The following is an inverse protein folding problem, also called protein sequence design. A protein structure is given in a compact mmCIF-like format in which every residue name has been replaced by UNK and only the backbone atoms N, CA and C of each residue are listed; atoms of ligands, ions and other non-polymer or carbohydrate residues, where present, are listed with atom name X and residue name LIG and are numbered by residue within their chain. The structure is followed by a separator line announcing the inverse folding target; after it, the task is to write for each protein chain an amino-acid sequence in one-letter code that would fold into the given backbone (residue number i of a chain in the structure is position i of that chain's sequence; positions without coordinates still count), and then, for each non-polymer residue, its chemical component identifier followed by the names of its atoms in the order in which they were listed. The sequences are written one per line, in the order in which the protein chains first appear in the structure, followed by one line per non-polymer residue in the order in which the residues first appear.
data_IF_529209062019
#
_entry.id   IF_529209062019
#
_cell.length_a   1.000
_cell.length_b   1.000
_cell.length_c   1.000
_cell.angle_alpha   90.00
_cell.angle_beta   90.00
_cell.angle_gamma   90.00
#
_symmetry.space_group_name_H-M   'P 1'
#
loop_
_entity.id
_entity.type
_entity.pdbx_description
1 polymer ?
#
# COMPACT_ATOMS: atom_id res chain seq x y z
N UNK A 1 27.54 -56.62 -40.90
CA UNK A 1 28.34 -55.74 -39.95
C UNK A 1 27.98 -54.11 -39.78
N UNK A 2 27.28 -54.46 -38.63
CA UNK A 2 26.11 -53.09 -38.33
C UNK A 2 26.96 -52.35 -37.24
N UNK A 3 27.67 -51.30 -37.99
CA UNK A 3 28.07 -50.08 -37.20
C UNK A 3 26.61 -49.12 -36.02
N UNK A 4 26.45 -49.71 -34.77
CA UNK A 4 25.90 -48.83 -33.80
C UNK A 4 26.77 -47.47 -33.61
N UNK A 5 26.32 -46.62 -33.74
CA UNK A 5 26.85 -44.90 -33.55
C UNK A 5 26.31 -44.66 -32.22
N UNK A 6 26.71 -45.06 -30.89
CA UNK A 6 26.47 -43.79 -29.90
C UNK A 6 26.78 -42.51 -29.44
N UNK A 7 25.26 -41.90 -29.43
CA UNK A 7 25.58 -40.67 -29.22
C UNK A 7 25.46 -40.19 -27.54
N UNK A 8 26.90 -39.69 -27.47
CA UNK A 8 26.97 -39.10 -25.52
C UNK A 8 25.63 -38.09 -24.91
N UNK A 9 25.83 -38.14 -23.76
CA UNK A 9 24.86 -37.79 -22.96
C UNK A 9 25.32 -35.70 -23.23
N UNK A 10 24.57 -35.36 -23.50
CA UNK A 10 24.15 -33.66 -23.04
C UNK A 10 24.53 -33.25 -21.37
N UNK A 11 25.79 -33.23 -21.12
CA UNK A 11 25.84 -32.36 -19.84
C UNK A 11 25.10 -31.39 -19.76
N UNK A 12 24.18 -31.27 -18.51
CA UNK A 12 23.42 -29.66 -18.28
C UNK A 12 24.32 -28.61 -17.45
N UNK A 13 24.90 -28.06 -18.26
CA UNK A 13 25.36 -26.71 -17.75
C UNK A 13 24.30 -26.24 -16.32
N UNK A 14 24.69 -26.37 -15.22
CA UNK A 14 24.13 -25.92 -14.18
C UNK A 14 24.29 -24.82 -13.98
N UNK A 15 23.40 -23.37 -14.16
CA UNK A 15 23.81 -22.41 -13.60
C UNK A 15 24.07 -21.92 -11.92
N UNK A 16 25.23 -22.64 -11.93
CA UNK A 16 25.54 -22.03 -10.23
C UNK A 16 26.16 -20.54 -10.44
N UNK A 17 25.48 -19.79 -10.27
CA UNK A 17 26.26 -18.20 -9.60
C UNK A 17 25.69 -16.98 -9.93
N UNK A 18 24.73 -16.93 -10.05
CA UNK A 18 24.41 -15.45 -9.75
C UNK A 18 23.82 -15.40 -8.67
N UNK A 19 24.60 -14.11 -7.67
CA UNK A 19 24.34 -14.17 -6.48
C UNK A 19 22.65 -13.57 -6.68
N UNK A 20 21.84 -13.97 -6.23
CA UNK A 20 20.43 -13.23 -5.54
C UNK A 20 20.40 -12.72 -3.97
N UNK A 21 21.28 -12.30 -3.84
CA UNK A 21 21.11 -11.72 -2.30
C UNK A 21 20.80 -10.43 -2.24
N UNK A 22 20.26 -9.44 -3.10
CA UNK A 22 19.86 -8.37 -2.54
C UNK A 22 18.04 -7.97 -2.84
N UNK A 23 17.64 -9.31 -2.92
CA UNK A 23 16.36 -9.49 -2.16
C UNK A 23 16.78 -8.88 -0.95
N UNK A 24 16.32 -7.33 -0.49
CA UNK A 24 15.81 -7.16 0.86
C UNK A 24 14.67 -7.98 1.39
N UNK A 25 14.83 -8.75 2.14
CA UNK A 25 13.75 -9.05 2.67
C UNK A 25 13.21 -7.94 3.37
N UNK A 26 11.88 -7.92 3.49
CA UNK A 26 10.85 -6.45 4.00
C UNK A 26 12.12 -6.16 5.43
N UNK A 27 12.12 -4.71 5.00
CA UNK A 27 12.34 -4.17 6.73
C UNK A 27 11.44 -5.24 7.42
N UNK A 28 12.21 -5.30 8.60
CA UNK A 28 11.85 -6.50 9.41
C UNK A 28 10.54 -5.82 10.18
N UNK A 29 8.73 -6.21 9.82
CA UNK A 29 8.22 -5.57 10.24
C UNK A 29 7.69 -4.55 9.69
N UNK A 30 7.81 -4.25 8.11
CA UNK A 30 6.99 -3.28 7.16
C UNK A 30 6.34 -4.02 6.53
N UNK A 31 5.07 -4.81 6.93
CA UNK A 31 3.88 -5.98 6.19
C UNK A 31 2.96 -5.52 6.71
N UNK A 32 1.48 -6.13 6.03
CA UNK A 32 0.38 -5.83 5.88
C UNK A 32 -0.12 -6.10 7.08
N UNK A 33 0.52 -7.37 7.62
CA UNK A 33 -0.04 -8.15 9.27
C UNK A 33 0.90 -7.34 10.23
N UNK A 34 1.48 -6.43 10.05
CA UNK A 34 2.61 -5.69 11.30
C UNK A 34 3.09 -4.61 10.35
N UNK A 35 3.11 -3.38 10.70
CA UNK A 35 4.08 -2.36 10.83
C UNK A 35 4.91 -2.10 12.03
N UNK A 36 6.45 -1.92 11.76
CA UNK A 36 6.97 -1.91 13.33
C UNK A 36 7.21 -0.15 13.85
N UNK A 37 7.83 0.02 12.23
CA UNK A 37 8.09 2.05 12.36
C UNK A 37 6.57 3.49 12.81
N UNK A 38 7.16 3.66 13.57
CA UNK A 38 6.17 4.53 14.02
C UNK A 38 6.04 6.03 13.39
N UNK A 39 7.42 5.98 12.61
CA UNK A 39 7.29 7.56 11.63
C UNK A 39 7.81 8.52 11.92
N UNK A 40 8.40 7.77 13.47
CA UNK A 40 9.53 8.80 14.17
C UNK A 40 10.65 8.26 13.66
N UNK A 41 11.70 9.47 13.91
CA UNK A 41 13.37 9.32 14.40
C UNK A 41 13.56 9.49 15.56
N UNK A 42 15.21 8.30 16.00
CA UNK A 42 15.60 8.93 17.27
C UNK A 42 16.69 9.02 16.67
N UNK A 43 17.28 10.13 15.91
CA UNK A 43 18.88 9.86 16.07
C UNK A 43 19.50 11.30 16.57
N UNK A 44 18.51 12.52 17.08
CA UNK A 44 19.12 13.43 17.95
C UNK A 44 18.24 13.59 19.39
N UNK A 45 17.09 12.95 19.43
CA UNK A 45 16.19 12.92 20.64
C UNK A 45 15.59 11.64 20.39
N UNK A 46 15.46 10.64 22.03
CA UNK A 46 14.22 9.79 22.40
C UNK A 46 12.94 9.92 21.67
N UNK A 47 12.75 8.26 21.55
CA UNK A 47 11.30 8.54 21.00
C UNK A 47 10.15 9.19 21.79
N UNK A 48 9.65 9.56 21.36
CA UNK A 48 8.26 10.52 22.36
C UNK A 48 7.58 9.28 23.15
N UNK A 49 7.11 9.57 24.69
CA UNK A 49 6.85 8.50 25.39
C UNK A 49 5.39 8.30 24.86
N UNK A 50 4.63 9.25 24.55
CA UNK A 50 3.44 8.68 23.97
C UNK A 50 2.86 7.66 23.04
N UNK A 51 4.16 7.23 22.10
CA UNK A 51 4.38 6.23 21.01
C UNK A 51 4.83 5.28 21.44
N UNK A 52 5.41 4.57 22.57
CA UNK A 52 5.72 3.66 23.50
C UNK A 52 6.57 2.80 22.64
N UNK A 53 7.71 3.63 21.70
CA UNK A 53 8.39 2.65 20.81
C UNK A 53 9.66 2.91 21.58
N UNK A 54 10.44 1.74 20.75
CA UNK A 54 11.98 1.52 21.26
C UNK A 54 13.01 2.33 20.26
N UNK A 55 14.12 2.86 20.40
CA UNK A 55 15.44 3.49 19.90
C UNK A 55 15.84 2.84 19.13
N UNK A 56 15.87 2.44 17.94
CA UNK A 56 16.11 1.16 16.80
C UNK A 56 16.91 1.66 16.02
N UNK A 57 18.58 1.08 16.14
CA UNK A 57 19.70 1.58 14.90
C UNK A 57 19.16 0.74 13.47
N UNK A 58 19.44 1.92 12.49
CA UNK A 58 18.97 1.62 11.02
C UNK A 58 19.79 2.02 10.27
N UNK A 59 21.32 1.73 9.89
CA UNK A 59 22.15 2.27 8.99
C UNK A 59 22.79 3.63 10.04
N UNK A 60 22.87 4.54 9.26
CA UNK A 60 23.04 5.74 9.48
C UNK A 60 22.26 6.79 10.03
N UNK A 61 20.99 6.49 10.68
CA UNK A 61 19.94 6.65 11.32
C UNK A 61 18.97 6.05 12.21
N UNK A 62 18.58 6.22 13.34
CA UNK A 62 18.03 5.80 14.60
C UNK A 62 16.36 6.21 13.67
N UNK A 63 15.50 5.46 14.11
CA UNK A 63 13.88 4.89 13.79
C UNK A 63 13.29 4.53 14.93
N UNK A 64 12.38 5.05 15.76
CA UNK A 64 11.16 4.61 16.55
C UNK A 64 10.70 3.37 15.94
N UNK A 65 10.89 2.51 16.84
CA UNK A 65 9.66 1.05 16.45
C UNK A 65 9.12 0.11 17.14
N UNK A 66 8.72 -0.52 17.22
CA UNK A 66 8.07 -1.04 18.46
C UNK A 66 8.88 -2.41 18.24
N UNK A 67 9.40 -2.82 19.46
CA UNK A 67 9.78 -4.03 20.40
C UNK A 67 9.37 -5.16 20.38
N UNK A 68 7.85 -4.57 20.22
CA UNK A 68 6.82 -5.95 20.28
C UNK A 68 5.69 -5.42 19.95
N UNK A 69 4.62 -6.47 19.10
CA UNK A 69 3.86 -5.81 18.45
C UNK A 69 3.40 -4.67 17.12
N UNK A 70 2.68 -4.47 16.77
CA UNK A 70 2.78 -3.36 15.80
C UNK A 70 2.04 -1.89 16.18
N UNK A 71 2.54 -1.07 15.06
CA UNK A 71 2.27 0.35 14.87
C UNK A 71 0.64 0.53 14.74
N UNK A 72 0.07 1.36 15.46
CA UNK A 72 -1.80 1.70 15.31
C UNK A 72 -1.56 3.14 14.43
N UNK A 73 -2.89 2.84 14.41
CA UNK A 73 -3.33 4.47 13.25
C UNK A 73 -2.81 5.93 14.44
N UNK A 74 -2.99 5.46 15.30
CA UNK A 74 -2.55 6.71 16.15
C UNK A 74 -0.85 6.99 16.33
N UNK A 75 0.15 6.25 15.42
CA UNK A 75 1.53 6.14 15.65
C UNK A 75 2.20 6.15 16.38
N UNK A 76 1.55 5.27 17.76
CA UNK A 76 2.05 4.38 18.53
C UNK A 76 2.29 2.94 18.61
N UNK A 77 2.73 2.37 19.50
CA UNK A 77 2.96 0.65 19.58
C UNK A 77 2.29 0.30 20.06
N UNK A 78 1.21 -0.70 19.77
CA UNK A 78 0.31 -1.75 20.31
C UNK A 78 0.88 -2.90 20.34
N UNK A 79 -0.07 -3.63 21.20
CA UNK A 79 0.35 -5.17 21.68
C UNK A 79 -0.18 -5.95 20.33
N UNK A 80 -1.02 -5.75 19.66
CA UNK A 80 -2.46 -6.42 18.62
C UNK A 80 -1.14 -6.29 17.37
N UNK A 81 -1.71 -7.60 16.68
CA UNK A 81 -1.06 -7.29 15.03
C UNK A 81 -2.30 -6.32 14.05
N UNK A 82 -2.29 -6.23 12.81
CA UNK A 82 -3.01 -5.65 12.18
C UNK A 82 -3.99 -6.78 11.29
N UNK A 83 -5.30 -6.19 11.43
CA UNK A 83 -6.67 -7.45 11.55
C UNK A 83 -6.77 -7.47 9.88
N UNK A 84 -6.79 -8.83 8.97
CA UNK A 84 -7.15 -8.94 7.72
C UNK A 84 -8.59 -8.27 7.78
N UNK A 85 -9.11 -7.42 7.15
CA UNK A 85 -10.95 -6.85 7.45
C UNK A 85 -11.42 -7.46 5.67
N UNK A 86 -10.86 -7.42 4.94
CA UNK A 86 -11.09 -7.95 3.43
C UNK A 86 -10.50 -8.64 2.80
N UNK A 87 -10.68 -9.35 2.02
CA UNK A 87 -9.66 -10.04 1.23
C UNK A 87 -10.26 -10.32 -0.36
N UNK A 88 -9.31 -10.11 -1.50
CA UNK A 88 -9.59 -10.35 -2.95
C UNK A 88 -10.65 -9.23 -3.13
N UNK A 89 -10.90 -7.95 -2.93
CA UNK A 89 -11.85 -7.17 -3.15
C UNK A 89 -11.48 -6.41 -3.89
N UNK A 90 -12.45 -6.27 -5.20
CA UNK A 90 -11.88 -4.80 -6.42
C UNK A 90 -12.95 -4.09 -5.85
N UNK A 91 -12.41 -2.86 -6.65
CA UNK A 91 -12.77 -1.51 -6.55
C UNK A 91 -12.70 -1.01 -7.36
N UNK A 92 -14.59 -0.76 -8.03
CA UNK A 92 -15.12 0.06 -9.21
C UNK A 92 -14.99 1.31 -9.11
N UNK A 93 -14.88 2.44 -10.23
CA UNK A 93 -14.83 3.60 -9.97
C UNK A 93 -16.32 3.79 -10.37
N UNK A 94 -17.18 4.78 -9.06
CA UNK A 94 -18.77 5.16 -9.56
C UNK A 94 -18.61 6.17 -10.99
N UNK A 95 -17.56 6.89 -11.23
CA UNK A 95 -17.80 8.08 -12.05
C UNK A 95 -17.56 7.08 -13.09
N UNK A 96 -16.58 6.09 -13.71
CA UNK A 96 -15.71 5.26 -14.33
C UNK A 96 -16.41 4.17 -14.17
N UNK A 97 -18.02 3.83 -14.26
CA UNK A 97 -18.21 2.26 -14.36
C UNK A 97 -18.11 1.45 -15.26
N UNK A 98 -17.77 -0.15 -15.01
CA UNK A 98 -16.92 -1.11 -15.16
C UNK A 98 -15.16 -0.93 -15.32
N UNK A 99 -14.76 0.18 -15.02
CA UNK A 99 -13.07 0.41 -14.50
C UNK A 99 -12.95 0.17 -13.13
N UNK A 100 -11.96 -1.04 -13.32
CA UNK A 100 -11.56 -1.40 -11.31
C UNK A 100 -10.01 -0.96 -11.56
N UNK A 101 -10.05 -0.32 -9.87
CA UNK A 101 -8.65 -0.58 -9.29
C UNK A 101 -7.52 -1.18 -9.36
N UNK A 102 -6.38 -0.85 -10.70
CA UNK A 102 -5.81 -2.29 -10.29
C UNK A 102 -4.29 -1.70 -10.60
N UNK A 103 -3.09 -2.52 -10.23
CA UNK A 103 -1.81 -2.36 -10.10
C UNK A 103 -1.25 -2.18 -11.52
N UNK A 104 -0.54 -1.72 -11.98
CA UNK A 104 0.15 -1.62 -13.25
C UNK A 104 1.19 -3.08 -13.70
N UNK A 105 0.52 -3.45 -14.41
CA UNK A 105 1.30 -5.11 -15.00
C UNK A 105 2.74 -4.65 -16.23
N UNK A 106 2.90 -3.58 -16.38
CA UNK A 106 4.08 -2.69 -17.08
C UNK A 106 5.07 -2.73 -16.36
N UNK A 107 6.56 -3.06 -16.67
CA UNK A 107 7.60 -3.05 -16.38
C UNK A 107 7.89 -1.88 -15.41
N UNK A 108 8.22 -0.95 -14.59
CA UNK A 108 8.99 0.28 -14.24
C UNK A 108 7.41 1.17 -13.50
N UNK A 109 6.58 0.82 -13.93
CA UNK A 109 5.40 1.60 -13.38
C UNK A 109 4.90 1.25 -12.10
N UNK A 110 4.62 2.25 -11.18
CA UNK A 110 3.77 1.61 -10.09
C UNK A 110 2.65 2.62 -9.65
N UNK A 111 2.46 3.63 -10.11
CA UNK A 111 1.34 4.00 -10.40
C UNK A 111 0.09 3.56 -10.31
N UNK A 112 -0.97 3.31 -9.82
CA UNK A 112 -2.01 2.71 -9.79
C UNK A 112 -3.21 3.14 -10.83
N UNK A 113 -3.75 2.24 -11.54
CA UNK A 113 -4.82 2.87 -12.87
C UNK A 113 -6.04 2.04 -12.48
N UNK A 114 -6.81 2.49 -13.39
CA UNK A 114 -8.23 1.95 -13.77
C UNK A 114 -7.78 0.84 -14.92
N UNK A 115 -8.83 -0.43 -15.40
CA UNK A 115 -8.78 -0.74 -16.36
C UNK A 115 -10.33 -1.74 -16.41
N UNK A 116 -10.75 -2.48 -17.75
CA UNK A 116 -11.76 -3.04 -17.09
C UNK A 116 -11.82 -4.75 -16.95
N UNK A 117 -10.09 -5.00 -16.94
CA UNK A 117 -9.91 -6.64 -16.43
C UNK A 117 -10.20 -6.27 -14.98
N UNK A 118 -11.39 -7.50 -14.67
CA UNK A 118 -11.32 -7.61 -13.26
C UNK A 118 -10.17 -9.47 -12.80
N UNK A 119 -8.95 -9.03 -13.12
CA UNK A 119 -7.61 -10.26 -12.84
C UNK A 119 -7.18 -10.12 -11.56
N UNK A 120 -5.97 -10.69 -10.90
CA UNK A 120 -5.86 -11.08 -9.58
C UNK A 120 -4.73 -9.50 -9.57
N UNK A 121 -4.70 -8.58 -10.80
CA UNK A 121 -3.83 -7.32 -10.03
C UNK A 121 -5.05 -6.21 -10.01
N UNK A 122 -5.94 -6.41 -9.58
CA UNK A 122 -7.43 -5.63 -9.56
C UNK A 122 -8.23 -6.09 -7.99
N UNK A 123 -7.38 -7.09 -7.37
CA UNK A 123 -7.50 -7.45 -6.43
C UNK A 123 -6.68 -6.96 -5.13
N UNK A 124 -7.53 -6.62 -3.82
CA UNK A 124 -6.83 -5.93 -2.73
C UNK A 124 -7.25 -6.73 -1.63
N UNK A 125 -6.33 -6.81 -0.57
CA UNK A 125 -6.66 -7.37 1.13
C UNK A 125 -6.53 -6.12 1.77
N UNK A 126 -7.39 -5.65 2.77
CA UNK A 126 -7.79 -4.39 3.61
C UNK A 126 -7.15 -5.19 4.97
N UNK A 127 -6.19 -4.32 5.79
CA UNK A 127 -6.21 -4.81 6.67
C UNK A 127 -6.31 -3.82 7.51
N UNK A 128 -7.10 -3.56 8.95
CA UNK A 128 -7.45 -2.79 10.00
C UNK A 128 -6.10 -2.69 10.98
N UNK A 129 -5.24 -1.61 11.40
CA UNK A 129 -3.97 -1.51 12.35
C UNK A 129 -4.90 -1.05 13.51
N UNK A 130 -4.06 -1.32 14.35
CA UNK A 130 -4.38 -1.21 16.05
C UNK A 130 -4.49 0.21 15.68
N UNK A 131 -5.60 0.31 17.54
CA UNK A 131 -5.76 2.12 17.67
C UNK A 131 -6.78 3.18 16.68
N UNK A 132 -6.74 4.47 16.78
CA UNK A 132 -7.44 4.58 15.90
C UNK A 132 -6.74 6.17 15.65
N UNK A 133 -7.24 7.11 14.86
CA UNK A 133 -6.79 8.59 15.13
C UNK A 133 -8.18 9.63 14.78
N UNK A 134 -8.34 10.30 15.77
CA UNK A 134 -9.26 11.35 16.14
C UNK A 134 -10.60 10.66 16.26
N UNK A 135 -10.44 8.93 16.78
CA UNK A 135 -11.61 8.11 16.43
C UNK A 135 -12.24 7.57 15.55
N UNK A 136 -11.36 7.82 13.99
CA UNK A 136 -10.84 7.16 13.05
C UNK A 136 -10.14 5.63 12.86
N UNK A 137 -10.90 4.40 12.26
CA UNK A 137 -9.92 3.70 11.70
C UNK A 137 -8.83 4.16 10.58
N UNK A 138 -7.53 3.05 10.45
CA UNK A 138 -6.62 3.36 9.68
C UNK A 138 -6.52 1.83 9.31
N UNK A 139 -6.14 1.97 8.14
CA UNK A 139 -5.94 0.56 7.11
C UNK A 139 -4.60 0.76 6.14
N UNK A 140 -3.96 -0.50 6.13
CA UNK A 140 -2.73 -0.93 5.51
C UNK A 140 -3.71 -1.62 4.19
N UNK A 141 -3.80 -0.97 3.11
CA UNK A 141 -4.19 -1.53 1.75
C UNK A 141 -2.87 -1.92 0.91
N UNK A 142 -3.45 -3.59 0.34
CA UNK A 142 -2.25 -3.87 -0.50
C UNK A 142 -2.56 -5.45 -1.57
N UNK A 143 -1.86 -5.52 -2.74
CA UNK A 143 -2.91 -6.35 -3.83
C UNK A 143 -2.48 -7.55 -3.33
N UNK A 144 -3.58 -8.19 -3.59
CA UNK A 144 -3.60 -10.30 -3.01
C UNK A 144 -2.40 -10.63 -3.91
N UNK A 145 -2.06 -10.36 -5.07
CA UNK A 145 -0.91 -11.03 -5.73
C UNK A 145 0.61 -10.79 -5.68
N UNK A 146 0.69 -9.78 -4.95
CA UNK A 146 2.06 -8.83 -4.92
C UNK A 146 1.97 -8.77 -2.86
N UNK A 147 2.40 -9.92 -2.87
CA UNK A 147 1.67 -10.00 -0.83
C UNK A 147 3.21 -8.81 -0.23
N UNK A 148 3.91 -8.88 -0.61
CA UNK A 148 5.24 -7.75 0.15
C UNK A 148 4.83 -6.15 -0.39
N UNK A 149 3.84 -5.91 -1.59
CA UNK A 149 3.44 -4.75 -1.75
C UNK A 149 2.05 -4.22 -0.79
N UNK A 150 2.21 -2.46 -0.52
CA UNK A 150 1.20 -1.61 -0.11
C UNK A 150 0.67 -0.71 -1.33
N UNK A 151 -0.41 -0.24 -1.05
CA UNK A 151 -0.91 0.91 -1.91
C UNK A 151 -0.25 1.92 -1.08
N UNK A 152 0.39 2.87 -1.31
CA UNK A 152 0.68 4.70 -0.64
C UNK A 152 0.57 5.43 -1.33
N UNK A 153 0.61 6.78 -1.02
CA UNK A 153 0.62 8.04 -1.41
C UNK A 153 1.87 8.51 -1.48
N UNK A 154 2.20 8.80 -3.09
CA UNK A 154 3.55 9.72 -3.08
C UNK A 154 3.18 10.30 -3.56
N UNK A 155 4.63 11.63 -3.65
CA UNK A 155 4.44 12.59 -4.29
C UNK A 155 4.83 12.45 -5.45
N UNK A 156 4.07 13.30 -6.80
CA UNK A 156 4.03 13.51 -8.01
C UNK A 156 4.72 14.76 -8.65
N UNK A 157 5.89 14.34 -9.16
CA UNK A 157 6.87 15.81 -10.32
C UNK A 157 5.34 15.92 -11.36
N UNK A 158 4.06 15.18 -11.03
CA UNK A 158 3.41 15.32 -12.53
C UNK A 158 2.77 16.84 -12.80
N UNK A 159 2.99 17.16 -13.83
CA UNK A 159 2.20 18.32 -14.44
C UNK A 159 0.61 18.47 -14.84
N UNK A 160 0.08 17.18 -13.84
CA UNK A 160 -1.50 17.15 -14.18
C UNK A 160 -2.26 17.69 -12.79
N UNK A 161 -1.35 18.80 -12.66
CA UNK A 161 -2.12 19.64 -11.40
C UNK A 161 -1.90 18.75 -10.11
N UNK A 162 -2.04 17.46 -9.82
CA UNK A 162 -2.06 16.75 -8.74
C UNK A 162 -0.49 16.83 -7.89
N UNK A 163 -0.02 17.10 -6.69
CA UNK A 163 1.31 17.08 -6.28
C UNK A 163 1.28 15.58 -5.56
N UNK A 164 -0.32 14.97 -5.80
CA UNK A 164 -0.11 13.60 -4.73
C UNK A 164 -0.67 12.02 -5.85
N UNK A 165 0.20 11.11 -5.88
CA UNK A 165 -0.57 9.77 -6.60
C UNK A 165 -0.47 8.24 -5.72
N UNK A 166 -1.62 7.59 -6.10
CA UNK A 166 -1.63 6.56 -5.79
C UNK A 166 -0.91 5.64 -6.43
N UNK A 167 0.30 4.68 -5.54
CA UNK A 167 1.07 3.92 -6.23
C UNK A 167 1.25 2.52 -5.78
N UNK A 168 1.91 1.48 -5.73
CA UNK A 168 1.97 0.18 -5.17
C UNK A 168 3.72 0.38 -5.20
N UNK A 169 3.84 -0.10 -3.87
CA UNK A 169 5.48 -0.22 -3.91
C UNK A 169 5.65 -1.24 -2.49
N UNK A 170 7.04 -1.77 -2.67
CA UNK A 170 7.60 -2.35 -1.62
C UNK A 170 7.80 -1.39 -0.68
N UNK A 171 7.24 -1.28 0.54
CA UNK A 171 7.45 -0.31 1.83
C UNK A 171 9.11 0.13 1.86
N UNK A 172 9.53 1.18 1.57
CA UNK A 172 11.09 1.26 1.78
C UNK A 172 11.69 1.19 0.33
N UNK A 173 11.69 0.51 -0.43
CA UNK A 173 12.42 0.62 -1.44
C UNK A 173 12.34 1.50 -2.50
N UNK A 174 13.38 1.11 -3.08
CA UNK A 174 13.91 2.67 -3.94
C UNK A 174 12.68 2.94 -5.13
N UNK A 175 12.16 4.35 -4.64
CA UNK A 175 10.75 4.45 -5.45
C UNK A 175 9.90 4.42 -4.87
N UNK A 176 9.45 4.35 -3.85
CA UNK A 176 8.73 3.86 -2.76
C UNK A 176 8.29 5.86 -2.08
N UNK A 177 7.75 5.65 -1.51
CA UNK A 177 7.19 6.45 -0.51
C UNK A 177 8.19 5.81 0.59
N UNK A 178 8.64 6.22 1.09
CA UNK A 178 9.02 5.58 2.87
C UNK A 178 8.76 4.68 3.45
N UNK A 179 8.57 4.21 4.24
CA UNK A 179 7.71 3.76 5.03
C UNK A 179 6.73 3.92 6.12
N UNK A 180 6.69 5.20 5.94
CA UNK A 180 6.04 5.85 7.25
C UNK A 180 4.93 5.97 6.98
N UNK A 181 4.09 5.40 8.21
CA UNK A 181 2.61 5.55 8.43
C UNK A 181 2.00 6.52 7.36
N UNK A 182 2.17 7.57 7.52
CA UNK A 182 1.39 8.87 7.20
C UNK A 182 1.28 8.46 5.44
N UNK A 183 2.38 7.99 4.73
CA UNK A 183 2.19 7.55 3.33
C UNK A 183 1.42 5.61 3.35
N UNK A 184 1.76 5.40 4.06
CA UNK A 184 1.01 4.02 4.10
C UNK A 184 -0.30 3.32 4.97
N UNK A 185 -0.71 4.24 5.81
CA UNK A 185 -2.03 3.81 6.32
C UNK A 185 -3.17 5.09 5.53
N UNK A 186 -3.75 4.10 5.36
CA UNK A 186 -5.34 4.96 4.52
C UNK A 186 -6.54 5.24 5.68
N UNK A 187 -6.69 6.36 5.02
CA UNK A 187 -8.55 6.40 5.37
C UNK A 187 -9.75 5.59 4.76
N UNK A 188 -10.20 5.07 5.14
CA UNK A 188 -11.31 3.86 4.12
C UNK A 188 -12.36 3.97 5.18
N UNK A 189 -13.05 4.92 4.15
CA UNK A 189 -14.64 5.02 5.01
C UNK A 189 -16.06 4.75 3.99
N UNK A 190 -17.09 5.21 4.38
CA UNK A 190 -18.18 5.40 3.41
C UNK A 190 -18.84 6.83 3.35
N UNK A 191 -19.37 6.96 2.26
CA UNK A 191 -20.17 8.22 1.51
C UNK A 191 -21.21 7.70 0.71
N UNK A 192 -22.56 7.97 0.72
CA UNK A 192 -23.33 7.55 -0.49
C UNK A 192 -24.19 6.42 -0.62
N UNK A 193 -23.19 5.33 0.07
CA UNK A 193 -23.57 3.19 -0.54
C UNK A 193 -22.44 3.39 -0.84
N UNK A 194 -20.99 4.05 -1.19
CA UNK A 194 -19.91 4.11 -1.74
C UNK A 194 -18.65 4.28 -0.44
N UNK A 195 -17.04 3.71 -0.97
CA UNK A 195 -16.42 4.05 -0.30
C UNK A 195 -15.44 5.07 -0.75
N UNK A 196 -14.44 5.46 -0.05
CA UNK A 196 -13.74 6.30 -0.42
C UNK A 196 -12.38 5.54 0.18
N UNK A 197 -11.07 6.52 -0.33
CA UNK A 197 -9.55 5.73 -0.25
C UNK A 197 -8.93 7.03 0.17
N UNK A 198 -8.05 7.30 1.17
CA UNK A 198 -7.91 8.55 1.54
C UNK A 198 -6.86 8.06 2.50
N UNK A 199 -5.86 9.13 2.58
CA UNK A 199 -4.38 9.52 2.84
C UNK A 199 -4.68 9.14 4.33
N UNK A 200 -3.31 9.35 5.11
CA UNK A 200 -3.26 9.08 6.83
C UNK A 200 -4.60 10.17 7.70
N UNK A 201 -4.49 11.12 6.73
CA UNK A 201 -5.28 12.23 7.51
C UNK A 201 -6.77 12.50 6.80
N UNK A 202 -6.97 11.79 6.07
CA UNK A 202 -8.39 12.27 4.68
C UNK A 202 -8.42 13.21 4.39
N UNK A 203 -7.05 13.97 4.07
CA UNK A 203 -6.88 15.63 3.75
C UNK A 203 -6.56 14.82 1.68
N UNK A 204 -6.50 13.61 1.08
CA UNK A 204 -5.87 13.56 0.19
C UNK A 204 -7.09 12.56 -0.36
N UNK A 205 -7.93 12.17 -1.41
CA UNK A 205 -8.55 10.95 -1.49
C UNK A 205 -8.45 10.92 -3.19
N UNK A 206 -7.76 9.42 -3.28
CA UNK A 206 -7.57 8.76 -4.74
C UNK A 206 -8.55 8.94 -5.47
N UNK A 207 -7.93 9.49 -6.70
CA UNK A 207 -9.24 9.98 -7.58
C UNK A 207 -8.55 9.13 -8.79
N UNK A 208 -9.79 9.21 -9.96
CA UNK A 208 -9.24 9.13 -11.53
C UNK A 208 -8.72 9.96 -12.01
N UNK A 209 -7.64 10.19 -12.49
CA UNK A 209 -7.84 11.38 -13.35
C UNK A 209 -8.24 10.98 -15.36
N UNK A 210 -9.08 11.35 -15.57
CA UNK A 210 -9.62 11.48 -16.71
C UNK A 210 -8.65 11.24 -18.11
N UNK A 211 -8.80 10.48 -19.05
CA UNK A 211 -7.73 10.64 -20.11
C UNK A 211 -6.15 9.58 -19.74
N UNK A 212 -5.58 10.16 -18.50
CA UNK A 212 -4.53 9.29 -18.55
C UNK A 212 -4.80 8.19 -17.78
N UNK A 213 -6.39 7.68 -16.94
CA UNK A 213 -6.36 6.59 -16.71
C UNK A 213 -5.71 6.38 -15.23
N UNK A 214 -5.16 7.57 -14.60
CA UNK A 214 -4.00 6.79 -13.48
C UNK A 214 -4.81 7.65 -12.25
N UNK A 215 -4.23 6.90 -11.40
CA UNK A 215 -5.13 7.38 -10.23
C UNK A 215 -3.96 8.59 -8.97
N UNK A 216 -4.62 9.35 -8.68
CA UNK A 216 -3.75 10.92 -8.50
C UNK A 216 -4.57 11.31 -6.81
N UNK A 217 -3.82 12.05 -6.01
CA UNK A 217 -4.36 12.43 -5.01
C UNK A 217 -5.45 13.94 -4.82
N UNK A 218 -6.52 13.56 -5.42
CA UNK A 218 -7.52 14.90 -4.89
C UNK A 218 -7.42 15.87 -3.39
N UNK A 219 -6.96 16.79 -3.64
CA UNK A 219 -6.64 17.56 -1.96
C UNK A 219 -7.60 18.41 -2.00
N UNK A 220 -8.73 18.43 -0.74
CA UNK A 220 -9.36 18.73 -0.55
C UNK A 220 -9.52 20.77 -0.20
N UNK A 221 -8.44 20.87 -0.08
CA UNK A 221 -8.20 22.29 0.64
C UNK A 221 -8.12 22.86 -0.81
N UNK A 222 -7.29 22.46 -2.42
CA UNK A 222 -6.93 22.96 -3.62
C UNK A 222 -8.31 22.60 -4.11
N UNK A 223 -8.80 21.79 -4.50
CA UNK A 223 -10.25 21.41 -4.85
C UNK A 223 -11.22 21.41 -4.41
N UNK A 224 -11.75 21.66 -3.41
CA UNK A 224 -12.88 21.54 -2.61
C UNK A 224 -13.46 20.07 -2.54
N UNK A 225 -14.90 19.99 -2.18
CA UNK A 225 -15.82 18.90 -1.90
C UNK A 225 -14.99 17.65 -3.14
N UNK A 226 -14.81 16.47 -2.66
CA UNK A 226 -14.35 15.58 -3.57
C UNK A 226 -15.82 14.99 -4.27
N UNK A 227 -15.85 14.54 -5.41
CA UNK A 227 -16.88 13.84 -6.53
C UNK A 227 -16.67 12.29 -6.18
N UNK A 228 -17.91 11.96 -7.30
CA UNK A 228 -17.58 10.46 -7.71
C UNK A 228 -16.58 9.90 -8.29
N UNK A 229 -15.64 11.39 -8.66
CA UNK A 229 -14.33 10.31 -9.81
C UNK A 229 -13.54 9.97 -7.90
N UNK A 230 -13.92 10.01 -6.70
CA UNK A 230 -12.94 9.71 -5.68
C UNK A 230 -13.97 8.62 -5.18
N UNK A 231 -15.22 8.19 -5.31
CA UNK A 231 -15.59 6.97 -5.08
C UNK A 231 -15.61 5.80 -5.53
N UNK A 232 -15.33 4.48 -4.95
CA UNK A 232 -15.39 3.46 -5.27
C UNK A 232 -16.50 2.19 -4.47
N UNK A 233 -17.09 1.51 -5.80
CA UNK A 233 -18.13 0.43 -5.67
C UNK A 233 -17.13 -0.72 -5.07
N UNK A 234 -17.16 -1.56 -3.49
CA UNK A 234 -16.52 -2.90 -3.57
C UNK A 234 -17.50 -3.64 -4.09
N UNK A 235 -17.19 -5.12 -4.41
CA UNK A 235 -17.75 -6.57 -4.93
C UNK A 235 -17.84 -7.11 -3.65
N UNK A 236 -17.44 -6.48 -2.54
CA UNK A 236 -18.02 -7.15 -1.32
C UNK A 236 -19.19 -6.03 -0.46
N UNK A 237 -19.71 -6.20 -0.56
CA UNK A 237 -20.85 -4.84 0.30
C UNK A 237 -21.39 -4.82 1.44
N UNK A 238 -20.39 -5.95 2.06
CA UNK A 238 -20.94 -6.96 3.67
C UNK A 238 -19.66 -5.59 4.39
N UNK A 239 -18.56 -5.38 4.04
CA UNK A 239 -17.42 -4.21 4.20
C UNK A 239 -17.68 -3.14 4.38
N UNK A 240 -18.81 -2.45 3.56
CA UNK A 240 -19.46 -0.74 3.86
C UNK A 240 -20.06 -0.99 5.09
N UNK A 241 -21.19 -2.18 5.59
CA UNK A 241 -21.78 -1.90 6.69
C UNK A 241 -20.74 -1.74 8.10
N UNK A 242 -19.32 -1.79 7.83
CA UNK A 242 -18.08 -2.04 9.00
C UNK A 242 -17.12 -0.58 8.59
N UNK A 243 -17.72 0.06 7.55
CA UNK A 243 -16.32 0.99 7.42
C UNK A 243 -17.27 2.41 8.22
N UNK A 244 -16.12 3.44 8.71
CA UNK A 244 -16.58 4.46 9.21
C UNK A 244 -17.18 5.53 7.98
N UNK A 245 -17.87 6.41 8.83
CA UNK A 245 -18.56 7.34 7.68
C UNK A 245 -17.43 8.27 7.73
N UNK A 246 -17.55 8.85 6.12
CA UNK A 246 -16.77 9.65 5.34
C UNK A 246 -16.84 11.33 6.49
N UNK A 247 -16.42 11.95 6.99
CA UNK A 247 -16.00 13.09 7.79
C UNK A 247 -15.86 14.52 6.96
#
# INVERSE_FOLDING_TARGET
ASMQAGAAPRQALRADGLNASMATDLVEGQSRQCWTWTGGSCSWNWCDSWRKADCTASGWFHLCTCGSGCVGADSACHTQRNVRVAGGISLENVRFGGYYLRVPTTWGFTQLRVGTDLDDYAKFDLWEVPGTMSGQKRYVIGPTQLPDNTLEFATSSSIIGSPWKAIDGKPGSWGSAPADPAHNFWTVCKVNGHVRLGDFTGAIWAYIHHGSWLAYGWNVEVWRTPSDETEWILTDSSLLGQLDDCS
#
